data_IF_440303430816
#
_entry.id   IF_440303430816
#
_cell.length_a   1.000
_cell.length_b   1.000
_cell.length_c   1.000
_cell.angle_alpha   90.00
_cell.angle_beta   90.00
_cell.angle_gamma   90.00
#
_symmetry.space_group_name_H-M   'P 1'
#
loop_
_entity.id
_entity.type
_entity.pdbx_description
1 polymer ?
#
# COMPACT_ATOMS: atom_id res chain seq x y z
N UNK A 1 -4.28 9.88 2.54
CA UNK A 1 -4.68 11.01 3.31
C UNK A 1 -6.06 11.78 2.55
N UNK A 2 -6.16 12.83 2.80
CA UNK A 2 -7.20 13.91 2.04
C UNK A 2 -6.73 15.24 1.74
N UNK A 3 -7.37 15.60 0.86
CA UNK A 3 -7.09 16.78 0.08
C UNK A 3 -8.20 17.15 -0.50
N UNK A 4 -8.07 18.80 -0.48
CA UNK A 4 -8.94 19.91 -0.67
C UNK A 4 -9.49 20.20 -2.25
N UNK A 5 -10.41 19.42 -2.64
CA UNK A 5 -10.85 19.61 -4.06
C UNK A 5 -11.15 21.13 -4.70
N UNK A 6 -10.39 21.48 -5.55
CA UNK A 6 -10.37 22.91 -6.41
C UNK A 6 -11.76 23.44 -7.21
N UNK A 7 -12.71 21.84 -7.27
CA UNK A 7 -14.04 22.45 -7.91
C UNK A 7 -14.91 23.02 -7.02
N UNK A 8 -15.00 22.31 -5.75
CA UNK A 8 -16.24 22.21 -4.72
C UNK A 8 -15.76 22.55 -3.46
N UNK A 9 -14.55 22.94 -3.14
CA UNK A 9 -14.00 23.19 -1.72
C UNK A 9 -13.75 22.30 -0.92
N UNK A 10 -14.26 20.69 -0.99
CA UNK A 10 -14.61 20.08 -0.27
C UNK A 10 -13.28 19.02 0.10
N UNK A 11 -13.41 18.40 1.16
CA UNK A 11 -12.45 17.63 1.47
C UNK A 11 -12.42 16.10 0.99
N UNK A 12 -11.57 14.96 0.33
CA UNK A 12 -11.89 13.96 -0.58
C UNK A 12 -11.05 13.36 0.05
N UNK A 13 -11.37 11.86 -0.13
CA UNK A 13 -9.92 10.92 0.50
C UNK A 13 -9.03 10.54 -1.52
N UNK A 14 -8.18 10.65 -1.31
CA UNK A 14 -6.72 10.33 -2.61
C UNK A 14 -6.66 8.88 -3.01
N UNK A 15 -7.71 8.35 -2.55
CA UNK A 15 -8.37 6.62 -3.39
C UNK A 15 -9.26 6.67 -4.04
N UNK A 16 -10.19 7.06 -3.47
CA UNK A 16 -11.72 6.74 -4.15
C UNK A 16 -12.65 8.44 -4.58
N UNK A 17 -11.66 9.61 -3.96
CA UNK A 17 -12.29 10.70 -4.15
C UNK A 17 -13.90 10.99 -3.39
N UNK A 18 -13.67 9.76 -2.59
CA UNK A 18 -15.55 10.64 -1.75
C UNK A 18 -15.16 11.41 -0.64
N UNK A 19 -16.24 12.04 -0.15
CA UNK A 19 -15.78 12.82 0.57
C UNK A 19 -15.68 12.75 2.13
N UNK A 20 -14.30 13.19 3.01
CA UNK A 20 -13.87 12.73 4.17
C UNK A 20 -15.04 12.91 5.89
N UNK A 21 -16.53 13.30 5.08
CA UNK A 21 -17.68 13.18 5.87
C UNK A 21 -17.65 12.32 6.95
N UNK A 22 -17.33 10.64 6.39
CA UNK A 22 -17.30 9.66 7.10
C UNK A 22 -16.18 9.39 7.81
N UNK A 23 -15.27 10.30 8.03
CA UNK A 23 -14.50 9.96 8.89
C UNK A 23 -13.39 11.15 9.29
N UNK A 24 -13.55 12.02 10.37
CA UNK A 24 -12.66 13.24 10.19
C UNK A 24 -11.79 13.35 11.75
N UNK A 25 -10.58 13.62 11.35
CA UNK A 25 -9.71 13.79 12.47
C UNK A 25 -8.66 15.12 12.70
N UNK A 26 -9.69 16.13 12.13
CA UNK A 26 -8.69 17.04 11.90
C UNK A 26 -8.66 17.77 13.30
N UNK A 27 -7.26 18.59 13.87
CA UNK A 27 -7.16 19.16 15.15
C UNK A 27 -7.36 20.75 15.42
N UNK A 28 -8.55 20.59 16.34
CA UNK A 28 -9.31 21.61 16.71
C UNK A 28 -9.47 23.21 15.72
N UNK A 29 -8.82 23.46 15.21
CA UNK A 29 -9.49 24.90 14.47
C UNK A 29 -8.88 24.61 12.78
N UNK A 30 -8.13 23.38 12.21
CA UNK A 30 -8.05 22.77 11.27
C UNK A 30 -9.09 22.59 10.67
N UNK A 31 -8.65 22.40 9.15
CA UNK A 31 -7.71 22.93 8.41
C UNK A 31 -8.04 25.21 8.21
N UNK A 32 -7.09 25.27 8.31
CA UNK A 32 -6.82 26.64 8.44
C UNK A 32 -7.01 27.45 7.21
N UNK A 33 -7.16 28.42 6.95
CA UNK A 33 -7.48 29.45 5.50
C UNK A 33 -5.74 29.51 5.06
N UNK A 34 -5.47 29.53 4.15
CA UNK A 34 -3.92 29.22 3.28
C UNK A 34 -2.91 28.34 3.73
N UNK A 35 -3.21 27.31 4.77
CA UNK A 35 -2.72 26.52 4.93
C UNK A 35 -2.26 25.27 4.06
N UNK A 36 -3.01 25.75 2.93
CA UNK A 36 -2.63 24.34 1.52
C UNK A 36 -3.56 23.54 1.65
N UNK A 37 -3.55 22.38 0.79
CA UNK A 37 -4.74 21.89 0.93
C UNK A 37 -4.42 19.86 0.54
N UNK A 38 -3.43 19.92 1.04
CA UNK A 38 -3.27 18.48 1.82
C UNK A 38 -3.15 18.39 3.21
N UNK A 39 -4.18 17.03 3.43
CA UNK A 39 -3.85 16.61 5.43
C UNK A 39 -2.42 16.10 4.90
N UNK A 40 -2.26 16.66 6.29
CA UNK A 40 -0.53 16.10 7.35
C UNK A 40 -1.02 15.50 8.30
N UNK A 41 -0.37 14.22 8.93
CA UNK A 41 -1.12 13.76 10.30
C UNK A 41 0.01 14.17 11.37
N UNK A 42 -0.45 14.43 12.79
CA UNK A 42 0.71 15.12 14.05
C UNK A 42 1.09 13.99 14.04
N UNK A 43 2.63 13.35 13.96
CA UNK A 43 3.20 12.25 14.89
C UNK A 43 3.71 12.56 16.28
N UNK A 44 3.34 13.97 16.29
CA UNK A 44 3.57 14.11 18.61
C UNK A 44 2.57 14.26 19.06
N UNK A 45 1.28 13.82 18.18
CA UNK A 45 0.09 14.05 19.07
C UNK A 45 -0.15 12.21 19.09
N UNK A 46 -0.63 12.05 20.24
CA UNK A 46 -0.91 10.73 20.49
C UNK A 46 -2.41 10.40 19.49
N UNK A 47 -2.90 11.64 19.43
CA UNK A 47 -4.35 11.14 18.54
C UNK A 47 -3.87 11.65 17.32
N UNK A 48 -3.09 11.33 16.36
CA UNK A 48 -2.72 11.45 15.64
C UNK A 48 -3.88 12.47 14.53
N UNK A 49 -3.79 13.51 15.32
CA UNK A 49 -4.76 14.44 14.63
C UNK A 49 -3.83 15.18 13.42
N UNK A 50 -5.09 15.42 12.52
CA UNK A 50 -4.69 16.11 10.66
C UNK A 50 -4.69 17.75 11.06
N UNK A 51 -3.87 18.20 9.95
CA UNK A 51 -3.52 19.47 10.02
C UNK A 51 -3.29 19.72 8.22
N UNK A 52 -4.13 21.05 7.82
CA UNK A 52 -3.66 21.13 6.40
C UNK A 52 -2.46 22.08 6.11
N UNK A 53 -2.02 21.33 5.00
CA UNK A 53 -0.22 21.79 4.79
C UNK A 53 -0.55 21.94 2.85
N UNK A 54 0.63 22.78 2.60
CA UNK A 54 0.91 22.79 1.34
C UNK A 54 1.67 21.07 0.48
N UNK A 55 1.04 20.86 0.07
CA UNK A 55 1.39 19.92 -0.71
C UNK A 55 2.23 19.85 -1.71
N UNK A 56 2.69 20.95 -2.31
CA UNK A 56 3.61 21.04 -3.94
C UNK A 56 4.81 21.02 -3.16
N UNK A 57 5.16 22.39 -2.04
CA UNK A 57 6.17 22.94 -1.43
C UNK A 57 7.06 22.36 0.01
N UNK A 58 5.61 21.36 0.99
CA UNK A 58 6.19 20.74 1.72
C UNK A 58 6.41 19.26 1.96
N UNK A 59 7.88 18.71 1.89
CA UNK A 59 8.22 17.52 1.70
C UNK A 59 8.28 16.72 2.80
N UNK A 60 7.13 15.79 3.14
CA UNK A 60 6.69 14.72 4.71
C UNK A 60 7.14 13.83 4.11
N UNK A 61 7.31 12.98 5.27
CA UNK A 61 7.24 11.51 5.17
C UNK A 61 5.51 11.03 4.75
N UNK A 62 5.56 9.79 4.52
CA UNK A 62 3.72 9.26 3.97
C UNK A 62 4.11 7.90 4.11
N UNK A 63 2.59 7.85 4.34
CA UNK A 63 2.09 5.89 4.44
C UNK A 63 1.63 5.90 3.58
N UNK A 64 1.44 4.53 3.02
CA UNK A 64 1.07 3.91 1.71
C UNK A 64 -0.31 2.96 2.29
N UNK A 65 -1.31 2.90 1.53
CA UNK A 65 -2.52 1.73 1.98
C UNK A 65 -2.59 0.91 1.01
N UNK A 66 -2.47 -0.39 0.44
CA UNK A 66 -2.76 -1.07 -0.43
C UNK A 66 -3.98 -2.11 -0.10
N UNK A 67 -4.76 -1.24 -1.24
CA UNK A 67 -6.13 -2.41 -1.12
C UNK A 67 -6.09 -3.84 -1.65
N UNK A 68 -7.31 -4.56 -1.49
CA UNK A 68 -7.59 -5.66 -2.32
C UNK A 68 -7.09 -6.95 -1.55
N UNK A 69 -6.79 -7.01 -0.72
CA UNK A 69 -6.52 -8.34 0.30
C UNK A 69 -7.44 -9.71 -0.19
N UNK A 70 -8.90 -9.18 -0.91
CA UNK A 70 -10.23 -10.31 -0.33
C UNK A 70 -9.96 -10.85 -2.10
N UNK A 71 -9.02 -10.35 -2.83
CA UNK A 71 -8.73 -10.71 -3.72
C UNK A 71 -7.30 -11.51 -4.24
N UNK A 72 -6.32 -11.44 -2.68
CA UNK A 72 -5.50 -11.97 -2.52
C UNK A 72 -5.64 -13.70 -2.64
N UNK A 73 -4.63 -14.57 -3.21
CA UNK A 73 -5.12 -16.35 -2.90
C UNK A 73 -4.28 -16.21 -1.65
N UNK A 74 -5.77 -17.08 -0.82
CA UNK A 74 -5.74 -17.98 0.35
C UNK A 74 -5.30 -19.05 0.35
N UNK A 75 -5.23 -19.72 -0.82
CA UNK A 75 -4.26 -20.92 -0.89
C UNK A 75 -3.12 -20.57 -1.66
N UNK A 76 -2.44 -22.02 -2.09
CA UNK A 76 -0.94 -21.97 -2.66
C UNK A 76 -1.42 -22.08 -4.53
N UNK A 77 -0.86 -20.87 -5.16
CA UNK A 77 -1.10 -21.48 -6.20
C UNK A 77 -0.51 -23.16 -6.52
N UNK A 78 -1.31 -23.66 -7.78
CA UNK A 78 -0.95 -25.03 -8.56
C UNK A 78 -0.16 -24.83 -9.38
N UNK A 79 -0.24 -23.50 -10.28
CA UNK A 79 0.31 -23.23 -11.66
C UNK A 79 1.68 -22.37 -11.19
N UNK A 80 2.40 -22.99 -12.40
CA UNK A 80 3.74 -22.18 -12.39
C UNK A 80 3.76 -20.66 -12.72
N UNK A 81 4.65 -19.75 -12.02
CA UNK A 81 4.20 -18.39 -11.61
C UNK A 81 4.29 -17.74 -12.91
N UNK A 82 3.37 -16.52 -13.72
CA UNK A 82 3.48 -16.19 -14.95
C UNK A 82 4.33 -15.34 -14.69
N UNK A 83 5.33 -15.22 -15.87
CA UNK A 83 5.91 -13.79 -16.18
C UNK A 83 5.75 -12.48 -16.33
N UNK A 84 5.98 -11.91 -15.48
CA UNK A 84 6.03 -10.70 -15.43
C UNK A 84 5.07 -10.07 -14.35
N UNK A 85 4.43 -11.32 -13.59
CA UNK A 85 3.31 -11.28 -12.45
C UNK A 85 3.77 -11.19 -11.28
N UNK A 86 3.61 -10.22 -10.07
CA UNK A 86 4.59 -10.42 -9.05
C UNK A 86 4.00 -11.48 -7.81
N UNK A 87 4.33 -12.54 -7.46
CA UNK A 87 4.06 -13.54 -6.82
C UNK A 87 3.99 -13.08 -5.12
N UNK A 88 2.66 -13.48 -4.67
CA UNK A 88 2.02 -13.10 -3.34
C UNK A 88 1.70 -14.19 -2.29
N UNK A 89 2.82 -14.44 -1.32
CA UNK A 89 2.40 -15.38 -0.29
C UNK A 89 0.99 -15.27 0.38
N UNK A 90 0.24 -16.44 -0.21
CA UNK A 90 -0.85 -16.92 0.45
C UNK A 90 -1.43 -16.13 1.94
N UNK A 91 -2.40 -15.77 1.90
CA UNK A 91 -2.98 -15.06 3.06
C UNK A 91 -2.14 -14.15 3.63
N UNK A 92 -0.92 -13.38 2.70
CA UNK A 92 -1.01 -11.75 2.80
C UNK A 92 -1.90 -11.01 3.52
N UNK A 93 -1.44 -9.82 4.24
CA UNK A 93 -0.29 -9.67 4.85
C UNK A 93 0.19 -10.29 6.45
N UNK A 94 -0.53 -11.59 6.50
CA UNK A 94 0.04 -11.86 7.49
C UNK A 94 -0.11 -13.56 6.92
N UNK A 95 0.87 -13.93 6.24
CA UNK A 95 1.03 -15.25 5.52
C UNK A 95 1.05 -16.36 6.57
N UNK A 96 0.68 -17.65 6.64
CA UNK A 96 0.73 -18.45 7.58
C UNK A 96 0.73 -20.40 6.55
N UNK A 97 0.84 -19.44 5.24
CA UNK A 97 1.18 -20.88 4.49
C UNK A 97 2.03 -21.08 3.99
N UNK A 98 3.18 -21.71 3.90
CA UNK A 98 4.39 -22.16 2.80
C UNK A 98 4.12 -22.52 2.01
N UNK A 99 4.57 -21.75 0.30
CA UNK A 99 3.89 -22.69 -1.19
C UNK A 99 5.87 -22.76 -1.44
N UNK A 100 5.42 -24.27 -2.32
CA UNK A 100 6.43 -24.66 -2.79
C UNK A 100 6.09 -24.62 -3.98
N UNK A 101 7.11 -23.99 -4.94
CA UNK A 101 6.72 -23.50 -6.73
C UNK A 101 7.87 -24.49 -7.22
N UNK A 102 7.51 -25.70 -8.09
CA UNK A 102 8.15 -26.08 -9.31
C UNK A 102 8.03 -25.88 -10.64
N UNK A 103 9.20 -24.71 -10.94
CA UNK A 103 9.49 -24.42 -12.61
C UNK A 103 9.94 -25.34 -13.55
N UNK A 104 8.91 -25.95 -14.06
CA UNK A 104 9.24 -26.78 -15.51
C UNK A 104 9.59 -25.54 -16.71
N UNK A 105 10.04 -26.46 -17.50
CA UNK A 105 9.63 -26.26 -19.11
C UNK A 105 10.65 -27.17 -20.09
N UNK A 106 10.31 -26.94 -21.22
CA UNK A 106 10.07 -28.20 -22.05
C UNK A 106 11.73 -28.48 -22.68
N UNK A 107 11.86 -29.83 -22.94
CA UNK A 107 12.88 -30.40 -23.15
C UNK A 107 13.68 -29.04 -24.43
N UNK A 108 14.93 -29.15 -24.15
CA UNK A 108 15.89 -28.12 -25.02
C UNK A 108 15.67 -26.48 -24.49
N UNK A 109 14.62 -26.27 -23.65
CA UNK A 109 14.72 -24.80 -22.87
C UNK A 109 15.65 -25.18 -21.25
N UNK A 110 15.97 -23.64 -20.78
CA UNK A 110 16.28 -23.57 -19.69
C UNK A 110 15.56 -22.55 -18.80
N UNK A 111 15.13 -22.39 -17.75
CA UNK A 111 14.39 -21.61 -16.81
C UNK A 111 15.72 -20.65 -16.37
N UNK A 112 14.97 -19.39 -16.42
CA UNK A 112 15.73 -17.92 -16.14
C UNK A 112 14.67 -17.71 -15.06
N UNK A 113 14.92 -17.41 -13.62
CA UNK A 113 14.47 -16.60 -12.51
C UNK A 113 15.47 -15.42 -12.18
N UNK A 114 14.47 -14.26 -12.11
CA UNK A 114 15.17 -12.85 -12.14
C UNK A 114 14.21 -12.18 -10.78
N UNK A 115 15.22 -11.98 -9.72
CA UNK A 115 14.31 -11.05 -8.81
C UNK A 115 14.47 -9.80 -8.71
N UNK A 116 13.35 -9.06 -8.85
CA UNK A 116 13.67 -7.63 -9.02
C UNK A 116 13.21 -7.00 -7.42
N UNK A 117 12.44 -7.72 -6.99
CA UNK A 117 12.10 -7.03 -5.29
C UNK A 117 11.85 -8.05 -4.47
N UNK A 118 12.11 -8.26 -3.20
CA UNK A 118 11.31 -9.56 -2.67
C UNK A 118 11.48 -7.85 -1.35
N UNK A 119 9.48 -8.34 -1.29
CA UNK A 119 9.17 -7.49 0.15
C UNK A 119 8.54 -8.78 1.14
N UNK A 120 9.14 -8.69 2.11
CA UNK A 120 9.10 -9.87 3.33
C UNK A 120 9.32 -8.79 4.75
N UNK A 121 8.87 -9.31 5.49
CA UNK A 121 8.76 -9.38 7.28
C UNK A 121 10.30 -9.64 7.43
N UNK A 122 11.24 -8.96 8.12
CA UNK A 122 12.30 -9.12 8.75
C UNK A 122 12.17 -10.64 9.85
N UNK A 123 12.99 -11.32 9.81
CA UNK A 123 12.38 -12.49 10.85
C UNK A 123 11.34 -13.61 10.36
N UNK A 124 10.65 -13.25 9.36
CA UNK A 124 9.15 -14.16 9.25
C UNK A 124 9.19 -14.53 7.81
N UNK A 125 9.15 -13.71 7.14
CA UNK A 125 9.00 -14.19 5.65
C UNK A 125 10.33 -14.57 5.02
N UNK A 126 10.60 -15.66 3.88
CA UNK A 126 12.11 -16.10 3.75
C UNK A 126 11.34 -16.57 2.10
N UNK A 127 12.47 -16.49 1.27
CA UNK A 127 12.27 -17.43 -0.34
C UNK A 127 13.85 -17.54 0.11
N UNK A 128 13.74 -19.32 -0.43
CA UNK A 128 14.81 -20.28 -0.53
C UNK A 128 14.54 -20.60 -1.99
N UNK A 129 15.63 -20.37 -2.63
CA UNK A 129 15.79 -21.14 -4.01
C UNK A 129 16.77 -22.42 -4.06
N UNK A 130 16.49 -23.30 -4.81
CA UNK A 130 17.36 -24.49 -4.87
C UNK A 130 17.39 -24.75 -5.71
#
# INVERSE_FOLDING_TARGET
>A
GAFQSKEDNNWKWIDDNTNVSNYNNFAGVFPIPGGGNCTAMLTESPMAEWINEDCDNQKLPFICRRYGYSTLPTECPIDAPIEGKDIIAPGFPIPNIPCEYIILVEANYVVKLEILALEANPNVDFLEIY
#
